data_IF_469623033625
#
_entry.id   IF_469623033625
#
_cell.length_a   1.000
_cell.length_b   1.000
_cell.length_c   1.000
_cell.angle_alpha   90.00
_cell.angle_beta   90.00
_cell.angle_gamma   90.00
#
_symmetry.space_group_name_H-M   'P 1'
#
loop_
_entity.id
_entity.type
_entity.pdbx_description
1 polymer ?
#
# COMPACT_ATOMS: atom_id res chain seq x y z
N UNK A 1 -10.93 -19.59 15.86
CA UNK A 1 -11.18 -19.02 14.99
C UNK A 1 -10.71 -17.86 15.30
N UNK A 2 -9.56 -17.13 14.33
CA UNK A 2 -8.41 -16.25 14.09
C UNK A 2 -9.44 -15.26 14.04
N UNK A 3 -8.75 -13.98 15.14
CA UNK A 3 -9.76 -12.66 14.90
C UNK A 3 -8.48 -11.63 14.32
N UNK A 4 -8.64 -11.11 13.38
CA UNK A 4 -8.31 -10.43 12.62
C UNK A 4 -8.53 -8.37 13.05
N UNK A 5 -7.70 -7.95 13.08
CA UNK A 5 -7.33 -6.57 13.66
C UNK A 5 -6.97 -5.44 12.07
N UNK A 6 -7.76 -4.32 12.16
CA UNK A 6 -7.28 -3.48 10.95
C UNK A 6 -6.12 -3.41 11.20
N UNK A 7 -5.37 -2.92 12.32
CA UNK A 7 -3.56 -3.19 12.51
C UNK A 7 -3.35 -4.06 11.73
N UNK A 8 -3.79 -5.61 11.70
CA UNK A 8 -3.10 -6.84 10.98
C UNK A 8 -2.83 -6.56 9.99
N UNK A 9 -3.88 -6.39 8.78
CA UNK A 9 -4.26 -6.37 7.94
C UNK A 9 -3.25 -4.88 7.06
N UNK A 10 -3.31 -3.92 7.85
CA UNK A 10 -2.54 -2.76 7.49
C UNK A 10 -0.76 -3.33 7.73
N UNK A 11 -0.16 -4.09 8.52
CA UNK A 11 0.57 -4.26 8.67
C UNK A 11 1.19 -5.48 7.42
N UNK A 12 0.19 -6.31 6.88
CA UNK A 12 0.79 -7.33 5.86
C UNK A 12 0.78 -6.41 4.73
N UNK A 13 -0.07 -5.38 4.62
CA UNK A 13 0.19 -4.58 3.48
C UNK A 13 1.16 -3.90 3.03
N UNK A 14 1.48 -3.15 4.20
CA UNK A 14 2.51 -2.01 4.42
C UNK A 14 4.04 -3.06 3.99
N UNK A 15 4.43 -3.94 5.16
CA UNK A 15 5.43 -5.00 4.96
C UNK A 15 5.13 -5.86 3.56
N UNK A 16 4.51 -5.96 2.84
CA UNK A 16 4.72 -6.45 1.36
C UNK A 16 5.54 -5.36 0.82
N UNK A 17 4.71 -4.49 0.82
CA UNK A 17 5.06 -3.14 -0.11
C UNK A 17 6.63 -3.20 0.26
N UNK A 18 7.09 -3.17 1.35
CA UNK A 18 8.52 -2.60 1.84
C UNK A 18 9.50 -3.56 1.20
N UNK A 19 8.85 -4.76 1.21
CA UNK A 19 9.63 -6.19 0.91
C UNK A 19 9.52 -6.25 -1.00
N UNK A 20 9.21 -5.26 -1.40
CA UNK A 20 9.45 -5.00 -2.91
C UNK A 20 10.56 -4.69 -3.11
N UNK A 21 11.21 -5.44 -3.87
CA UNK A 21 12.96 -4.80 -4.36
C UNK A 21 12.78 -3.71 -5.55
N UNK A 22 13.87 -2.75 -5.79
CA UNK A 22 13.83 -1.63 -6.68
C UNK A 22 12.54 -0.38 -6.69
N UNK A 23 12.13 -0.45 -5.48
CA UNK A 23 11.33 0.74 -5.27
C UNK A 23 12.21 1.99 -4.66
N UNK A 24 11.48 3.27 -4.31
CA UNK A 24 11.72 5.03 -3.98
C UNK A 24 12.39 3.94 -2.26
N UNK A 25 13.55 5.13 -2.11
CA UNK A 25 14.23 4.32 -0.43
C UNK A 25 13.21 5.29 0.38
N UNK A 26 12.13 6.34 -0.31
CA UNK A 26 11.05 6.72 1.31
C UNK A 26 9.40 6.19 1.00
N UNK A 27 9.16 5.22 1.51
CA UNK A 27 8.39 4.92 1.82
C UNK A 27 7.24 5.47 2.75
N UNK A 28 6.78 6.24 2.74
CA UNK A 28 5.68 7.31 3.55
C UNK A 28 4.28 6.52 3.92
N UNK A 29 3.79 6.02 5.36
CA UNK A 29 2.75 5.70 5.61
C UNK A 29 2.24 6.03 6.45
N UNK A 30 0.30 5.90 6.26
CA UNK A 30 -0.46 6.72 7.60
C UNK A 30 0.01 7.30 8.60
N UNK A 31 -0.27 8.61 8.07
CA UNK A 31 0.28 9.36 9.93
C UNK A 31 0.97 9.81 9.95
N UNK A 32 2.34 9.69 9.07
CA UNK A 32 3.85 9.76 9.17
C UNK A 32 4.06 11.32 8.72
N UNK A 33 4.62 12.04 9.30
CA UNK A 33 5.03 13.21 9.14
C UNK A 33 6.28 12.95 7.92
N UNK A 34 6.54 13.84 6.93
CA UNK A 34 7.03 13.32 5.79
C UNK A 34 7.60 14.69 5.53
N UNK A 35 9.16 15.30 5.23
CA UNK A 35 8.76 16.21 4.35
C UNK A 35 10.45 16.36 3.65
N UNK A 36 10.12 16.36 2.39
CA UNK A 36 10.87 15.53 1.11
C UNK A 36 12.36 16.78 0.94
N UNK A 37 11.84 18.04 1.41
CA UNK A 37 13.71 18.77 1.30
C UNK A 37 13.76 18.30 2.78
N UNK A 38 13.76 17.51 3.85
CA UNK A 38 14.34 17.00 4.90
C UNK A 38 13.91 16.05 5.19
N UNK A 39 13.95 14.63 4.31
CA UNK A 39 14.13 13.13 4.72
C UNK A 39 14.48 12.61 5.81
N UNK A 40 15.67 13.03 5.83
CA UNK A 40 16.40 12.16 7.28
C UNK A 40 16.81 13.81 8.01
N UNK A 41 16.44 13.58 8.96
CA UNK A 41 16.78 14.90 10.24
C UNK A 41 18.37 14.94 10.52
N UNK A 42 18.79 13.16 10.31
CA UNK A 42 20.25 13.28 10.65
C UNK A 42 21.49 14.15 9.70
N UNK A 43 20.50 14.51 8.20
CA UNK A 43 21.58 14.57 7.33
C UNK A 43 20.49 15.37 6.47
N UNK A 44 21.44 17.20 6.98
CA UNK A 44 20.63 18.01 6.56
C UNK A 44 20.60 18.41 4.94
N UNK A 45 21.59 18.01 4.15
CA UNK A 45 21.92 17.92 3.08
C UNK A 45 21.24 16.92 1.93
N UNK A 46 20.30 15.73 2.58
CA UNK A 46 19.43 15.10 1.86
C UNK A 46 18.32 15.54 1.43
N UNK A 47 17.78 15.12 0.63
CA UNK A 47 16.71 15.59 -0.10
C UNK A 47 15.94 14.22 -0.51
N UNK A 48 14.68 14.06 -0.43
CA UNK A 48 13.46 13.02 -1.54
C UNK A 48 13.50 13.66 -2.94
N UNK A 49 13.94 13.11 -3.98
CA UNK A 49 13.86 13.26 -5.49
C UNK A 49 12.29 12.22 -6.20
N UNK A 50 12.29 11.25 -5.16
CA UNK A 50 11.04 10.36 -5.38
C UNK A 50 10.72 9.96 -4.20
N UNK A 51 9.94 9.06 -3.91
CA UNK A 51 8.92 9.07 -2.55
C UNK A 51 7.57 7.74 -3.36
N UNK A 52 7.28 7.23 -2.00
CA UNK A 52 5.81 6.67 -2.51
C UNK A 52 4.92 6.77 -0.72
N UNK A 53 3.88 7.09 -1.27
CA UNK A 53 2.62 7.48 -0.23
C UNK A 53 1.86 6.19 -0.45
N UNK A 54 1.67 5.84 1.04
CA UNK A 54 0.60 4.55 1.39
C UNK A 54 -0.49 4.98 2.08
N UNK A 55 -1.92 4.51 1.82
CA UNK A 55 -3.22 4.70 2.81
C UNK A 55 -3.68 3.52 2.77
N UNK A 56 -4.00 3.42 4.15
CA UNK A 56 -5.38 2.36 4.15
C UNK A 56 -6.47 2.21 4.43
N UNK A 57 -7.47 2.33 3.70
CA UNK A 57 -8.52 2.72 3.29
C UNK A 57 -9.54 1.16 4.07
N UNK A 58 -9.90 0.94 4.75
CA UNK A 58 -11.19 -0.03 5.60
C UNK A 58 -12.68 0.60 4.89
N UNK A 59 -13.01 -0.33 4.54
CA UNK A 59 -14.94 -0.35 4.76
C UNK A 59 -15.52 -1.05 5.64
N UNK A 60 -16.80 -1.11 5.62
CA UNK A 60 -17.86 -1.52 6.26
C UNK A 60 -17.57 -2.96 6.12
N UNK A 61 -17.43 -3.42 7.23
CA UNK A 61 -17.09 -5.54 7.35
C UNK A 61 -19.11 -6.04 6.55
N UNK A 62 -18.98 -6.88 6.01
CA UNK A 62 -20.27 -7.44 6.22
C UNK A 62 -19.90 -8.71 6.43
N UNK A 63 -21.05 -9.64 6.63
CA UNK A 63 -21.06 -10.79 6.41
C UNK A 63 -21.01 -11.13 5.18
N UNK A 64 -20.20 -12.40 5.04
CA UNK A 64 -20.22 -12.89 3.88
C UNK A 64 -21.21 -14.59 3.49
N UNK A 65 -21.77 -14.77 4.58
CA UNK A 65 -22.96 -15.65 4.64
C UNK A 65 -23.86 -15.23 5.57
N UNK A 66 -25.51 -15.69 5.32
CA UNK A 66 -26.14 -16.01 5.98
C UNK A 66 -26.77 -16.61 7.39
N UNK A 67 -26.88 -16.52 8.45
CA UNK A 67 -26.71 -17.35 9.99
C UNK A 67 -26.93 -16.47 11.09
N UNK A 68 -26.39 -17.41 11.94
CA UNK A 68 -26.66 -16.98 13.76
C UNK A 68 -25.03 -16.61 13.32
N UNK A 69 -24.35 -17.08 13.24
CA UNK A 69 -22.91 -16.73 13.65
C UNK A 69 -22.36 -16.50 12.04
N UNK A 70 -22.38 -15.27 11.36
CA UNK A 70 -21.71 -15.22 9.79
C UNK A 70 -20.48 -15.06 9.89
N UNK A 71 -19.63 -15.61 8.72
CA UNK A 71 -18.38 -15.41 8.46
C UNK A 71 -18.11 -13.77 8.16
N UNK A 72 -17.58 -13.50 8.61
CA UNK A 72 -17.32 -11.64 8.40
C UNK A 72 -16.51 -11.78 6.82
N UNK A 73 -16.85 -11.00 6.08
CA UNK A 73 -16.11 -10.30 5.06
C UNK A 73 -15.24 -9.36 5.33
N UNK A 74 -14.19 -9.05 5.08
CA UNK A 74 -13.39 -7.53 5.66
C UNK A 74 -12.90 -7.22 4.69
N UNK A 75 -13.02 -5.89 3.74
CA UNK A 75 -13.01 -5.58 2.49
C UNK A 75 -12.30 -3.83 2.37
N UNK A 76 -11.58 -3.77 1.22
CA UNK A 76 -11.16 -1.97 1.63
C UNK A 76 -10.29 -2.03 -0.08
N UNK A 77 -9.96 -0.54 0.42
CA UNK A 77 -8.56 -0.24 -0.77
C UNK A 77 -7.21 0.18 -0.04
N UNK A 78 -6.59 -0.11 -0.65
CA UNK A 78 -4.48 0.16 -0.02
C UNK A 78 -4.03 0.82 -1.20
N UNK A 79 -4.21 2.16 -1.09
CA UNK A 79 -3.62 3.20 -2.04
C UNK A 79 -2.46 3.54 -1.94
N UNK A 80 -1.64 3.27 -3.24
CA UNK A 80 -0.36 3.61 -2.93
C UNK A 80 0.18 4.45 -4.32
N UNK A 81 0.86 5.54 -3.98
CA UNK A 81 1.04 6.44 -5.06
C UNK A 81 2.39 6.90 -4.93
N UNK A 82 3.06 6.85 -6.20
CA UNK A 82 4.38 7.24 -6.67
C UNK A 82 4.33 8.73 -6.84
N UNK A 83 5.95 9.37 -6.76
CA UNK A 83 6.28 10.36 -6.70
C UNK A 83 7.61 10.74 -7.32
N UNK A 84 7.55 11.33 -7.84
CA UNK A 84 8.94 11.77 -8.74
C UNK A 84 8.74 13.58 -9.28
N UNK A 85 9.97 13.95 -9.29
CA UNK A 85 9.94 15.19 -9.61
C UNK A 85 9.38 15.55 -11.09
N UNK A 86 8.46 17.09 -11.19
CA UNK A 86 7.95 17.07 -12.13
C UNK A 86 9.02 17.26 -13.10
N UNK A 87 8.85 17.14 -14.79
CA UNK A 87 9.87 17.63 -15.50
C UNK A 87 10.66 16.11 -15.83
N UNK A 88 10.77 15.72 -14.78
CA UNK A 88 11.98 14.72 -15.25
C UNK A 88 11.84 12.65 -16.05
N UNK A 89 10.50 13.29 -16.89
CA UNK A 89 10.06 12.07 -17.55
C UNK A 89 9.50 11.21 -16.89
N UNK A 90 8.51 10.04 -17.37
CA UNK A 90 7.80 9.21 -16.89
C UNK A 90 8.37 7.84 -16.87
N UNK A 91 9.99 7.08 -17.30
CA UNK A 91 10.29 6.25 -17.40
C UNK A 91 10.27 5.34 -15.66
N UNK A 92 11.27 6.02 -14.88
CA UNK A 92 10.95 6.05 -13.44
C UNK A 92 9.81 5.67 -12.90
N UNK A 93 8.78 6.24 -13.20
CA UNK A 93 7.30 6.50 -12.46
C UNK A 93 6.66 4.95 -13.21
N UNK A 94 7.00 5.20 -14.20
CA UNK A 94 6.53 3.75 -14.41
C UNK A 94 7.27 1.96 -14.16
N UNK A 95 8.50 2.44 -14.35
CA UNK A 95 9.07 1.23 -13.75
C UNK A 95 8.55 1.14 -12.11
N UNK A 96 7.96 1.98 -11.20
CA UNK A 96 7.86 1.82 -10.23
C UNK A 96 6.59 1.23 -9.78
N UNK A 97 5.59 2.15 -10.72
CA UNK A 97 3.94 1.19 -11.31
C UNK A 97 4.05 0.35 -11.87
N UNK A 98 4.72 -0.62 -12.60
CA UNK A 98 5.27 -1.90 -13.08
C UNK A 98 5.49 -2.94 -11.38
N UNK A 99 6.55 -2.18 -10.95
CA UNK A 99 7.29 -2.97 -9.86
C UNK A 99 5.84 -3.46 -8.58
N UNK A 100 4.94 -1.97 -8.24
CA UNK A 100 3.62 -2.42 -7.48
C UNK A 100 2.57 -3.28 -7.99
N UNK A 101 2.12 -3.13 -9.42
CA UNK A 101 1.20 -3.64 -10.08
C UNK A 101 1.48 -5.37 -9.76
N UNK A 102 2.48 -5.54 -10.19
CA UNK A 102 3.20 -6.91 -10.26
C UNK A 102 3.46 -7.62 -9.04
N UNK A 103 3.64 -6.80 -7.88
CA UNK A 103 3.52 -7.11 -6.57
C UNK A 103 2.27 -7.08 -5.77
N UNK A 104 1.47 -6.77 -6.23
CA UNK A 104 0.28 -7.24 -5.87
C UNK A 104 -0.72 -7.48 -6.77
N UNK A 105 -0.56 -8.48 -7.74
CA UNK A 105 -1.09 -8.97 -8.63
C UNK A 105 -2.91 -9.66 -7.89
N UNK A 106 -3.78 -9.13 -8.58
CA UNK A 106 -4.85 -9.70 -8.55
C UNK A 106 -5.50 -11.34 -8.23
N UNK A 107 -5.80 -11.85 -7.65
CA UNK A 107 -5.75 -13.18 -6.90
C UNK A 107 -4.59 -13.80 -5.84
N UNK A 108 -3.24 -13.07 -5.87
CA UNK A 108 -2.76 -13.26 -5.25
C UNK A 108 -3.03 -13.09 -3.45
N UNK A 109 -1.98 -13.81 -2.75
CA UNK A 109 -2.69 -14.26 -1.13
C UNK A 109 -1.03 -13.09 -0.45
N UNK A 110 -1.33 -12.21 0.51
CA UNK A 110 -0.25 -11.74 0.98
C UNK A 110 -0.32 -12.75 2.69
N UNK A 111 0.59 -13.15 2.86
CA UNK A 111 1.04 -13.82 4.02
C UNK A 111 1.90 -12.92 5.35
N UNK A 112 1.34 -13.00 6.35
CA UNK A 112 1.53 -12.26 7.35
C UNK A 112 1.38 -13.01 9.03
N UNK A 113 2.00 -12.78 9.73
CA UNK A 113 2.07 -13.38 11.11
C UNK A 113 2.27 -12.15 12.05
N UNK A 114 0.85 -12.01 13.19
CA UNK A 114 1.22 -11.12 13.82
C UNK A 114 1.73 -11.36 15.02
N UNK A 115 1.66 -10.40 16.07
CA UNK A 115 2.22 -10.32 17.01
C UNK A 115 1.87 -11.50 18.52
N UNK A 116 0.25 -11.70 18.34
CA UNK A 116 0.17 -13.07 18.69
C UNK A 116 0.26 -14.27 18.27
N UNK A 117 1.31 -14.59 16.99
CA UNK A 117 1.63 -15.37 16.68
C UNK A 117 0.51 -16.28 15.58
N UNK A 118 -0.18 -15.34 15.37
CA UNK A 118 -1.40 -15.65 14.20
C UNK A 118 -1.18 -15.74 13.03
N UNK A 119 -1.51 -16.61 12.08
CA UNK A 119 -0.97 -16.43 10.55
C UNK A 119 -2.23 -15.81 9.83
N UNK A 120 -2.06 -14.84 9.28
CA UNK A 120 -2.85 -14.28 8.27
C UNK A 120 -2.78 -14.02 6.87
N UNK A 121 -3.90 -13.71 5.41
CA UNK A 121 -3.89 -13.98 4.50
C UNK A 121 -4.59 -13.01 3.79
N UNK A 122 -4.15 -11.82 3.20
CA UNK A 122 -4.97 -10.95 2.83
C UNK A 122 -4.78 -11.43 1.32
N UNK A 123 -5.88 -11.54 0.74
CA UNK A 123 -6.14 -11.30 -0.66
C UNK A 123 -6.14 -10.16 -1.44
N UNK A 124 -6.15 -10.00 -3.11
CA UNK A 124 -6.23 -9.13 -3.70
C UNK A 124 -6.96 -8.87 -4.42
N UNK A 125 -7.74 -8.22 -4.63
CA UNK A 125 -9.56 -8.50 -5.67
C UNK A 125 -8.83 -7.41 -7.00
N UNK A 126 -8.22 -6.53 -6.80
CA UNK A 126 -7.68 -6.13 -8.12
C UNK A 126 -6.78 -4.92 -7.90
N UNK A 127 -5.86 -4.61 -8.64
CA UNK A 127 -5.35 -3.97 -8.72
C UNK A 127 -5.12 -2.51 -9.98
N UNK A 128 -5.62 -1.41 -9.69
CA UNK A 128 -6.07 -0.55 -10.68
C UNK A 128 -5.04 0.48 -10.78
N UNK A 129 -4.41 0.85 -11.96
CA UNK A 129 -3.40 2.12 -12.01
C UNK A 129 -3.98 3.00 -12.27
N UNK A 130 -4.11 4.56 -11.92
CA UNK A 130 -4.87 5.28 -12.28
C UNK A 130 -3.42 5.58 -13.17
N UNK A 131 -4.04 7.12 -13.90
CA UNK A 131 -3.17 7.84 -14.92
C UNK A 131 -2.19 8.55 -14.19
N UNK A 132 -0.83 9.13 -14.65
CA UNK A 132 -0.25 9.72 -14.10
C UNK A 132 -0.84 11.41 -14.07
N UNK A 133 -0.67 12.33 -12.97
CA UNK A 133 -1.05 13.71 -12.57
C UNK A 133 0.36 14.94 -11.88
N UNK A 134 -0.15 15.90 -12.72
CA UNK A 134 0.68 16.83 -11.71
C UNK A 134 0.56 17.64 -10.94
N UNK A 135 1.29 17.77 -9.86
CA UNK A 135 1.08 18.58 -8.52
C UNK A 135 2.32 18.99 -8.35
N UNK A 136 2.75 20.48 -8.76
CA UNK A 136 3.85 20.89 -8.70
C UNK A 136 4.40 21.04 -7.00
N UNK A 137 5.77 20.14 -6.63
CA UNK A 137 6.79 20.45 -7.86
C UNK A 137 6.75 18.58 -8.24
N UNK A 138 5.84 17.64 -8.35
CA UNK A 138 5.34 15.98 -8.08
C UNK A 138 4.97 16.41 -10.03
N UNK A 139 5.20 14.98 -10.21
CA UNK A 139 4.48 13.89 -11.17
C UNK A 139 4.25 12.80 -9.84
N UNK A 140 2.66 12.23 -10.41
CA UNK A 140 2.48 11.58 -9.15
C UNK A 140 1.43 10.31 -9.69
N UNK A 141 1.64 9.24 -9.44
CA UNK A 141 0.64 7.80 -10.36
C UNK A 141 -0.06 6.93 -8.94
N UNK A 142 -1.29 7.05 -8.88
CA UNK A 142 -2.01 6.88 -7.99
C UNK A 142 -2.51 5.05 -8.26
N UNK A 143 -2.18 3.97 -7.24
CA UNK A 143 -2.54 2.58 -7.66
C UNK A 143 -3.22 2.45 -6.76
N UNK A 144 -4.21 1.89 -7.06
CA UNK A 144 -5.49 1.37 -5.48
C UNK A 144 -5.58 0.00 -5.87
N UNK A 145 -5.48 -0.83 -4.88
CA UNK A 145 -5.54 -2.22 -4.52
C UNK A 145 -6.44 -2.69 -4.10
N UNK A 146 -7.28 -3.16 -4.57
CA UNK A 146 -8.78 -3.76 -3.54
C UNK A 146 -7.90 -5.32 -3.15
N UNK A 147 -8.16 -5.17 -1.36
CA UNK A 147 -7.59 -6.25 -0.83
C UNK A 147 -9.53 -6.61 0.05
N UNK A 148 -9.05 -8.15 0.16
CA UNK A 148 -10.22 -8.62 1.07
C UNK A 148 -9.70 -9.53 2.16
N UNK A 149 -10.01 -10.21 2.83
CA UNK A 149 -9.84 -11.10 3.79
C UNK A 149 -11.38 -11.03 4.64
N UNK A 150 -11.31 -13.23 5.02
CA UNK A 150 -12.64 -13.70 5.91
C UNK A 150 -12.20 -13.87 6.91
N UNK A 151 -12.45 -13.39 8.16
CA UNK A 151 -12.16 -13.77 9.34
C UNK A 151 -13.16 -15.27 9.89
#
# INVERSE_FOLDING_TARGET
MASYTNNDIRSALQKHISSLPGLPKYIVYDNVLFDAENPNPEDPNERATEYISTEYIPTINVPAVRGVNPQLYYQGVFTVTIFIGEGTGVFKAENYATIITEGFKATSGISYTNLSGEKISVSIRYVERQRGLVDTPWYFIPINIGWYIYN
#
